data_IF_216015358678
#
_entry.id   IF_216015358678
#
_cell.length_a   1.000
_cell.length_b   1.000
_cell.length_c   1.000
_cell.angle_alpha   90.00
_cell.angle_beta   90.00
_cell.angle_gamma   90.00
#
_symmetry.space_group_name_H-M   'P 1'
#
loop_
_entity.id
_entity.type
_entity.pdbx_description
1 polymer ?
#
# COMPACT_ATOMS: atom_id res chain seq x y z
N UNK A 1 -6.28 -6.79 -30.92
CA UNK A 1 -7.22 -5.62 -30.48
C UNK A 1 -7.56 -5.37 -29.12
N UNK A 2 -7.65 -3.89 -29.03
CA UNK A 2 -7.59 -3.42 -27.54
C UNK A 2 -9.47 -2.47 -27.70
N UNK A 3 -9.91 -3.28 -26.42
CA UNK A 3 -11.41 -2.42 -26.11
C UNK A 3 -10.79 -1.74 -24.17
N UNK A 4 -12.01 -0.97 -24.58
CA UNK A 4 -11.95 -0.09 -23.10
C UNK A 4 -12.70 -1.21 -21.99
N UNK A 5 -13.78 -1.94 -22.53
CA UNK A 5 -15.00 -2.61 -21.61
C UNK A 5 -15.12 -3.69 -21.68
N UNK A 6 -15.49 -4.23 -20.95
CA UNK A 6 -16.11 -5.87 -21.20
C UNK A 6 -16.62 -6.46 -20.35
N UNK A 7 -17.92 -7.39 -20.68
CA UNK A 7 -18.99 -8.59 -19.29
C UNK A 7 -18.76 -9.39 -19.44
N UNK A 8 -18.40 -10.53 -18.36
CA UNK A 8 -18.49 -11.99 -18.56
C UNK A 8 -19.99 -12.41 -18.87
N UNK A 9 -20.50 -13.36 -19.44
CA UNK A 9 -21.68 -14.44 -19.39
C UNK A 9 -20.63 -15.57 -19.38
N UNK A 10 -21.07 -16.11 -17.97
CA UNK A 10 -20.74 -17.15 -17.25
C UNK A 10 -22.23 -17.97 -16.30
N UNK A 11 -22.33 -18.95 -16.22
CA UNK A 11 -23.44 -19.29 -15.46
C UNK A 11 -22.86 -19.47 -14.04
N UNK A 12 -21.34 -18.87 -13.90
CA UNK A 12 -20.83 -18.90 -12.42
C UNK A 12 -20.69 -17.56 -11.97
N UNK A 13 -20.74 -16.79 -12.67
CA UNK A 13 -21.16 -15.05 -12.28
C UNK A 13 -22.58 -14.49 -12.31
N UNK A 14 -22.90 -14.02 -11.87
CA UNK A 14 -23.90 -13.34 -11.35
C UNK A 14 -24.09 -11.95 -10.99
N UNK A 15 -24.45 -10.82 -11.67
CA UNK A 15 -24.04 -8.93 -11.92
C UNK A 15 -26.21 -9.17 -11.22
N UNK A 16 -25.13 -8.59 -10.05
CA UNK A 16 -26.68 -7.58 -9.66
C UNK A 16 -26.65 -5.94 -8.91
N UNK A 17 -27.35 -5.76 -8.64
CA UNK A 17 -27.15 -3.99 -8.95
C UNK A 17 -25.99 -3.42 -8.13
N UNK A 18 -25.56 -3.61 -7.10
CA UNK A 18 -24.57 -3.34 -6.15
C UNK A 18 -23.44 -4.31 -5.79
N UNK A 19 -23.31 -5.62 -6.79
CA UNK A 19 -22.28 -6.67 -6.61
C UNK A 19 -22.37 -8.30 -7.54
N UNK A 20 -20.85 -8.43 -7.56
CA UNK A 20 -21.04 -9.40 -8.42
C UNK A 20 -20.34 -10.30 -7.94
N UNK A 21 -21.35 -11.82 -7.97
CA UNK A 21 -21.03 -12.92 -7.03
C UNK A 21 -20.71 -13.90 -8.47
N UNK A 22 -19.42 -14.05 -7.82
CA UNK A 22 -18.86 -15.70 -8.81
C UNK A 22 -18.39 -16.83 -8.09
N UNK A 23 -18.60 -18.01 -8.86
CA UNK A 23 -17.92 -19.36 -8.35
C UNK A 23 -16.71 -19.58 -8.97
N UNK A 24 -15.68 -19.89 -7.84
CA UNK A 24 -14.76 -20.22 -8.75
C UNK A 24 -14.22 -21.34 -7.87
N UNK A 25 -13.83 -22.50 -8.82
CA UNK A 25 -13.40 -23.92 -8.37
C UNK A 25 -11.60 -24.00 -8.42
N UNK A 26 -11.46 -23.60 -7.27
CA UNK A 26 -9.78 -23.76 -7.03
C UNK A 26 -8.81 -25.35 -7.22
N UNK A 27 -8.72 -25.56 -8.11
CA UNK A 27 -7.59 -26.58 -8.19
C UNK A 27 -6.58 -26.55 -7.70
N UNK A 28 -6.23 -27.12 -6.77
CA UNK A 28 -4.85 -27.49 -6.12
C UNK A 28 -4.32 -29.16 -5.98
N UNK A 29 -3.36 -28.65 -5.22
CA UNK A 29 -2.35 -30.30 -5.08
C UNK A 29 -2.15 -30.34 -3.74
N UNK A 30 -2.69 -31.45 -3.09
CA UNK A 30 -2.20 -31.78 -1.48
C UNK A 30 -0.88 -32.91 -1.86
N UNK A 31 -0.26 -32.66 -0.86
CA UNK A 31 1.25 -33.72 -1.16
C UNK A 31 1.41 -35.03 0.56
N UNK A 32 1.19 -35.74 0.41
CA UNK A 32 1.97 -36.16 1.94
C UNK A 32 2.77 -37.42 1.40
N UNK A 33 3.24 -37.67 2.43
CA UNK A 33 4.54 -38.75 2.48
C UNK A 33 3.66 -39.54 3.25
N UNK A 34 3.17 -40.93 3.16
CA UNK A 34 2.48 -41.94 4.10
C UNK A 34 3.10 -43.18 4.17
N UNK A 35 3.35 -44.03 5.09
CA UNK A 35 3.85 -45.33 4.94
C UNK A 35 2.70 -46.29 4.66
N UNK A 36 2.94 -46.67 3.38
CA UNK A 36 1.87 -47.86 2.49
C UNK A 36 3.18 -49.43 2.11
N UNK A 37 2.59 -50.29 3.05
CA UNK A 37 3.12 -51.71 2.92
C UNK A 37 4.13 -51.76 3.50
N UNK A 38 4.88 -50.89 4.65
CA UNK A 38 6.18 -50.60 5.10
C UNK A 38 7.10 -50.15 4.60
N UNK A 39 6.63 -49.16 3.31
CA UNK A 39 7.90 -48.62 2.44
C UNK A 39 6.73 -46.74 2.37
N UNK A 40 7.58 -46.23 3.50
CA UNK A 40 7.11 -44.33 2.79
C UNK A 40 7.24 -44.04 1.61
N UNK A 41 5.95 -43.18 0.90
CA UNK A 41 5.69 -43.23 -0.51
C UNK A 41 5.36 -41.94 -0.40
N UNK A 42 5.52 -40.58 -1.64
CA UNK A 42 5.04 -39.37 -1.63
C UNK A 42 3.87 -39.32 -2.80
N UNK A 43 2.38 -39.33 -2.19
CA UNK A 43 1.07 -39.64 -2.68
C UNK A 43 1.02 -38.10 -3.04
N UNK A 44 0.76 -37.66 -4.37
CA UNK A 44 -0.01 -36.76 -4.70
C UNK A 44 -1.66 -36.85 -5.09
N UNK A 45 -2.34 -35.93 -4.29
CA UNK A 45 -3.77 -35.79 -4.52
C UNK A 45 -3.93 -34.55 -5.18
N UNK A 46 -4.88 -34.29 -6.26
CA UNK A 46 -5.24 -33.40 -6.82
C UNK A 46 -6.59 -33.28 -6.18
N UNK A 47 -7.01 -32.08 -5.48
CA UNK A 47 -7.76 -31.21 -4.94
C UNK A 47 -8.55 -30.45 -5.59
N UNK A 48 -9.86 -30.08 -5.81
CA UNK A 48 -10.49 -29.03 -5.69
C UNK A 48 -11.46 -28.17 -4.55
N UNK A 49 -11.24 -27.12 -3.89
CA UNK A 49 -11.95 -25.95 -3.30
C UNK A 49 -12.95 -25.14 -4.43
N UNK A 50 -13.90 -25.08 -3.90
CA UNK A 50 -15.00 -24.23 -4.19
C UNK A 50 -14.91 -22.72 -3.79
N UNK A 51 -14.71 -21.58 -3.78
CA UNK A 51 -14.94 -20.36 -3.34
C UNK A 51 -16.19 -19.70 -4.07
N UNK A 52 -16.76 -19.12 -2.78
CA UNK A 52 -18.25 -17.97 -3.74
C UNK A 52 -17.75 -16.82 -3.32
N UNK A 53 -17.47 -15.76 -4.48
CA UNK A 53 -16.57 -14.35 -4.27
C UNK A 53 -17.81 -13.57 -4.48
N UNK A 54 -18.19 -12.38 -3.62
CA UNK A 54 -18.86 -11.38 -3.69
C UNK A 54 -17.81 -10.30 -3.74
N UNK A 55 -18.13 -9.73 -4.94
CA UNK A 55 -17.30 -8.32 -4.81
C UNK A 55 -18.59 -6.77 -4.89
N UNK A 56 -18.46 -6.04 -4.01
CA UNK A 56 -19.17 -5.01 -4.15
C UNK A 56 -18.81 -3.96 -5.33
N UNK A 57 -19.50 -3.49 -6.11
CA UNK A 57 -19.25 -2.72 -7.46
C UNK A 57 -19.97 -1.60 -7.04
N UNK A 58 -20.20 -0.78 -5.97
CA UNK A 58 -19.64 0.78 -5.36
C UNK A 58 -18.05 1.35 -5.01
N UNK A 59 -17.28 2.12 -6.11
CA UNK A 59 -16.37 2.40 -5.49
C UNK A 59 -16.73 3.28 -4.96
N UNK A 60 -15.93 3.35 -3.49
CA UNK A 60 -15.66 4.11 -2.49
C UNK A 60 -14.97 5.66 -2.32
N UNK A 61 -15.29 6.26 -1.75
CA UNK A 61 -14.31 7.73 -1.94
C UNK A 61 -13.29 7.51 -1.01
N UNK A 62 -12.22 7.30 -1.50
CA UNK A 62 -11.16 6.59 -0.88
C UNK A 62 -10.25 8.08 -0.21
N UNK A 63 -10.05 8.00 0.91
CA UNK A 63 -8.92 9.04 1.80
C UNK A 63 -7.21 7.96 1.86
N UNK A 64 -6.44 8.47 1.61
CA UNK A 64 -4.60 7.93 1.59
C UNK A 64 -3.97 8.87 2.41
N UNK A 65 -3.73 8.06 3.66
CA UNK A 65 -2.62 8.45 4.29
C UNK A 65 -1.97 8.18 4.44
N UNK A 66 -0.60 9.07 4.40
CA UNK A 66 0.85 8.68 3.97
C UNK A 66 1.66 8.92 5.32
N UNK A 67 2.26 7.95 5.95
CA UNK A 67 3.25 8.69 6.79
C UNK A 67 4.63 9.02 6.58
N UNK A 68 5.17 9.82 6.47
CA UNK A 68 6.39 10.33 5.62
C UNK A 68 5.65 11.34 4.31
N UNK A 69 4.68 11.70 4.41
CA UNK A 69 3.94 12.48 3.40
C UNK A 69 4.73 13.97 2.65
N UNK A 70 5.38 14.52 3.31
CA UNK A 70 6.38 15.62 2.93
C UNK A 70 7.42 14.89 2.34
N UNK A 71 7.48 13.54 2.50
CA UNK A 71 8.95 12.99 1.29
C UNK A 71 8.99 12.64 0.36
N UNK A 72 10.10 12.40 -0.51
CA UNK A 72 10.34 12.21 -2.15
C UNK A 72 8.92 11.62 -2.73
N UNK A 73 8.97 10.30 -2.18
CA UNK A 73 7.52 9.54 -2.17
C UNK A 73 6.21 10.55 -2.64
N UNK A 74 5.90 10.84 -1.09
CA UNK A 74 4.50 11.70 -0.71
C UNK A 74 4.48 12.53 -1.42
N UNK A 75 5.26 13.57 -1.87
CA UNK A 75 5.09 14.79 -2.45
C UNK A 75 4.79 14.60 -3.96
N UNK A 76 5.64 13.73 -4.26
CA UNK A 76 5.25 13.20 -6.04
C UNK A 76 4.17 12.54 -6.24
N UNK A 77 4.01 11.46 -5.38
CA UNK A 77 2.81 10.94 -5.81
C UNK A 77 1.57 11.59 -5.62
N UNK A 78 1.66 12.67 -4.79
CA UNK A 78 0.73 13.96 -4.12
C UNK A 78 0.40 14.55 -5.47
N UNK A 79 1.35 15.33 -5.84
CA UNK A 79 1.98 15.81 -7.21
C UNK A 79 1.33 15.16 -8.31
N UNK A 80 1.71 13.81 -8.93
CA UNK A 80 1.38 13.29 -9.87
C UNK A 80 -0.24 13.09 -10.10
N UNK A 81 -0.82 12.93 -9.10
CA UNK A 81 -2.07 13.12 -9.08
C UNK A 81 -2.86 14.26 -9.54
N UNK A 82 -2.56 15.28 -9.31
CA UNK A 82 -3.02 16.40 -9.29
C UNK A 82 -2.62 16.57 -10.54
N UNK A 83 -1.46 16.59 -10.78
CA UNK A 83 -1.03 16.49 -12.36
C UNK A 83 -2.38 16.08 -13.20
N UNK A 84 -2.39 14.81 -13.04
CA UNK A 84 -3.11 13.95 -13.99
C UNK A 84 -4.51 14.43 -14.00
N UNK A 85 -4.98 14.93 -12.95
CA UNK A 85 -6.48 15.13 -12.23
C UNK A 85 -6.42 16.53 -13.02
N UNK A 86 -6.16 17.47 -13.08
CA UNK A 86 -5.84 18.66 -13.79
C UNK A 86 -5.43 18.97 -15.22
N UNK A 87 -4.97 17.53 -15.48
CA UNK A 87 -4.80 17.71 -17.21
C UNK A 87 -3.32 18.43 -17.64
N UNK A 88 -2.34 18.39 -16.49
CA UNK A 88 -1.39 19.57 -16.47
C UNK A 88 -0.94 19.18 -17.71
N UNK A 89 0.04 20.03 -18.67
CA UNK A 89 1.20 19.99 -19.37
C UNK A 89 2.12 20.52 -18.78
N UNK A 90 3.56 20.34 -19.18
CA UNK A 90 4.94 20.78 -19.32
C UNK A 90 5.85 20.93 -20.11
N UNK A 91 6.47 22.10 -20.45
CA UNK A 91 7.67 21.80 -21.13
C UNK A 91 9.04 21.43 -20.57
N UNK A 92 9.96 20.68 -21.37
CA UNK A 92 10.74 20.20 -21.19
C UNK A 92 11.43 20.56 -22.45
N UNK A 93 13.07 20.03 -22.58
CA UNK A 93 13.86 20.68 -23.36
C UNK A 93 13.84 19.67 -24.45
N UNK A 94 12.85 18.62 -24.54
CA UNK A 94 12.75 17.76 -25.44
C UNK A 94 11.09 17.56 -25.88
N UNK A 95 10.22 18.89 -25.57
CA UNK A 95 9.37 19.55 -26.17
C UNK A 95 8.05 19.13 -24.66
N UNK A 96 6.95 19.17 -24.86
CA UNK A 96 5.76 19.34 -24.19
C UNK A 96 5.49 18.08 -23.46
N UNK A 97 5.02 17.76 -22.61
CA UNK A 97 4.85 16.41 -21.82
C UNK A 97 3.80 16.32 -21.15
N UNK A 98 2.73 15.31 -21.17
CA UNK A 98 1.62 15.49 -21.10
C UNK A 98 1.55 14.33 -19.68
N UNK A 99 0.80 14.82 -18.36
CA UNK A 99 0.68 14.16 -17.45
C UNK A 99 -0.04 12.98 -17.23
N UNK A 100 0.30 11.84 -16.91
CA UNK A 100 -0.07 10.60 -17.27
C UNK A 100 0.37 9.19 -15.67
N UNK A 101 0.10 8.20 -16.04
CA UNK A 101 0.32 7.11 -14.98
C UNK A 101 1.15 5.72 -14.99
N UNK A 102 2.19 6.32 -16.41
CA UNK A 102 3.27 5.69 -16.82
C UNK A 102 4.36 4.74 -15.21
N UNK A 103 4.03 3.29 -14.91
CA UNK A 103 4.82 2.48 -14.38
C UNK A 103 4.07 2.28 -13.13
N UNK A 104 2.43 2.37 -13.37
CA UNK A 104 1.60 1.72 -12.57
C UNK A 104 0.65 0.31 -13.19
N UNK A 105 0.72 -0.49 -12.84
CA UNK A 105 0.66 -1.65 -13.24
C UNK A 105 -1.24 -1.64 -13.74
N UNK A 106 -2.26 -0.68 -12.41
CA UNK A 106 -3.33 -0.91 -12.40
C UNK A 106 -3.79 0.26 -13.51
N UNK A 107 -3.27 1.45 -13.56
CA UNK A 107 -3.37 2.33 -14.36
C UNK A 107 -2.75 1.78 -16.20
N UNK A 108 -1.71 1.77 -16.52
CA UNK A 108 -1.00 1.98 -17.30
C UNK A 108 -0.67 0.35 -18.23
N UNK A 109 -1.07 -0.77 -17.82
CA UNK A 109 -1.21 -2.23 -17.85
C UNK A 109 -2.69 -2.70 -18.71
N UNK A 110 -2.37 -3.77 -19.02
CA UNK A 110 -3.05 -4.28 -19.89
C UNK A 110 -3.11 -6.32 -19.61
N UNK A 111 -4.60 -6.63 -19.88
CA UNK A 111 -4.96 -8.18 -19.74
C UNK A 111 -5.18 -8.61 -20.97
N UNK A 112 -5.13 -9.94 -21.02
CA UNK A 112 -5.36 -10.40 -22.29
C UNK A 112 -7.00 -11.14 -21.97
N UNK A 113 -8.09 -10.74 -23.08
CA UNK A 113 -9.50 -11.31 -22.31
C UNK A 113 -9.92 -12.24 -22.89
N UNK A 114 -9.37 -12.80 -24.32
CA UNK A 114 -9.73 -14.02 -25.02
C UNK A 114 -8.84 -13.28 -26.36
N UNK A 115 -10.11 -13.82 -27.45
CA UNK A 115 -9.13 -14.04 -28.70
C UNK A 115 -10.75 -13.75 -29.74
N UNK A 116 -10.52 -12.93 -30.90
CA UNK A 116 -11.94 -12.62 -31.48
C UNK A 116 -11.01 -12.61 -33.08
N UNK A 117 -11.85 -13.50 -33.87
CA UNK A 117 -11.03 -13.91 -35.37
C UNK A 117 -9.94 -14.83 -35.74
N UNK A 118 -9.40 -14.71 -34.18
CA UNK A 118 -7.76 -15.18 -34.43
C UNK A 118 -6.45 -14.58 -33.92
N UNK A 119 -7.28 -12.94 -33.85
CA UNK A 119 -6.91 -11.85 -33.18
C UNK A 119 -6.82 -12.07 -31.30
N UNK A 120 -5.65 -11.49 -30.81
CA UNK A 120 -6.01 -11.56 -29.24
C UNK A 120 -6.44 -10.25 -28.68
N UNK A 121 -7.32 -10.35 -28.07
CA UNK A 121 -8.15 -9.25 -27.86
C UNK A 121 -7.44 -8.87 -25.71
N UNK A 122 -7.20 -7.64 -25.33
CA UNK A 122 -6.88 -6.93 -24.16
C UNK A 122 -7.43 -5.84 -23.96
N UNK A 123 -7.62 -5.79 -22.84
CA UNK A 123 -7.88 -4.69 -22.24
C UNK A 123 -7.64 -3.81 -20.62
N UNK A 124 -7.43 -2.83 -20.20
CA UNK A 124 -6.62 -2.12 -19.19
C UNK A 124 -6.87 -2.97 -18.01
N UNK A 125 -6.01 -3.21 -17.21
CA UNK A 125 -6.21 -3.72 -15.99
C UNK A 125 -7.37 -3.38 -15.27
N UNK A 126 -7.25 -2.06 -15.04
CA UNK A 126 -8.56 -1.01 -14.21
C UNK A 126 -10.08 -1.82 -14.96
N UNK A 127 -10.53 -2.53 -16.02
CA UNK A 127 -11.38 -2.60 -16.44
C UNK A 127 -11.94 -4.22 -16.01
N UNK A 128 -11.04 -4.51 -15.26
CA UNK A 128 -11.44 -6.27 -14.77
C UNK A 128 -12.23 -6.22 -14.03
N UNK A 129 -12.37 -5.41 -13.03
CA UNK A 129 -13.38 -5.07 -11.70
C UNK A 129 -13.73 -3.29 -11.10
N UNK A 130 -14.74 -2.60 -10.96
CA UNK A 130 -15.13 -1.49 -10.30
C UNK A 130 -13.61 -1.38 -9.41
N UNK A 131 -12.43 -0.44 -9.55
CA UNK A 131 -11.37 0.27 -9.24
C UNK A 131 -11.60 1.48 -8.50
N UNK A 132 -11.17 2.01 -7.72
CA UNK A 132 -10.61 3.11 -7.35
C UNK A 132 -9.85 3.99 -8.59
N UNK A 133 -10.32 5.34 -8.97
CA UNK A 133 -9.42 5.85 -9.69
C UNK A 133 -8.26 6.73 -8.87
N UNK A 134 -7.29 6.89 -9.37
CA UNK A 134 -6.20 7.84 -8.68
C UNK A 134 -6.75 9.42 -8.34
N UNK A 135 -7.19 9.65 -9.80
CA UNK A 135 -7.63 11.11 -9.31
C UNK A 135 -8.51 11.55 -8.35
N UNK A 136 -9.16 10.47 -7.73
CA UNK A 136 -10.69 10.43 -6.95
C UNK A 136 -10.01 10.37 -5.76
N UNK A 137 -8.77 10.00 -5.48
CA UNK A 137 -8.35 9.88 -3.77
C UNK A 137 -7.88 11.14 -3.43
N UNK A 138 -8.53 10.81 -1.99
CA UNK A 138 -8.34 12.45 -1.20
C UNK A 138 -6.78 12.01 -0.50
N UNK A 139 -5.79 13.00 -0.66
CA UNK A 139 -4.53 12.88 0.38
C UNK A 139 -4.32 13.61 1.19
N UNK A 140 -3.76 13.02 2.23
CA UNK A 140 -3.02 13.55 3.41
C UNK A 140 -2.21 12.63 4.17
N UNK A 141 -1.78 13.13 5.76
CA UNK A 141 -0.87 12.24 6.40
C UNK A 141 -0.04 13.03 7.26
N UNK A 142 1.27 12.46 7.75
CA UNK A 142 2.01 12.87 9.00
C UNK A 142 3.19 13.08 8.57
N UNK A 143 3.99 13.96 8.77
CA UNK A 143 6.14 14.04 8.32
C UNK A 143 6.63 14.55 9.94
N UNK A 144 7.07 14.58 9.82
CA UNK A 144 8.55 14.62 11.11
C UNK A 144 8.59 16.22 10.85
N UNK A 145 8.77 16.45 9.62
CA UNK A 145 8.60 18.00 9.28
C UNK A 145 7.69 18.96 8.68
N UNK A 146 7.56 20.08 9.07
CA UNK A 146 5.96 20.66 8.99
C UNK A 146 6.40 21.66 7.50
N UNK A 147 7.15 21.05 6.43
CA UNK A 147 7.14 21.87 5.26
C UNK A 147 5.89 21.03 4.32
N UNK A 148 5.36 22.38 3.94
CA UNK A 148 4.18 21.82 3.02
C UNK A 148 4.86 21.25 1.73
N UNK A 149 3.80 20.83 0.55
CA UNK A 149 4.74 19.58 -0.09
C UNK A 149 4.97 20.64 -1.51
N UNK A 150 4.31 21.60 -1.42
CA UNK A 150 5.33 22.75 -2.73
C UNK A 150 6.60 22.69 -2.58
N UNK A 151 6.90 23.25 -1.32
CA UNK A 151 8.18 23.03 -0.66
C UNK A 151 8.90 21.96 -0.84
N UNK A 152 8.37 20.57 -0.13
CA UNK A 152 8.99 19.27 0.01
C UNK A 152 8.83 18.78 -1.18
N UNK A 153 8.26 19.04 -2.10
CA UNK A 153 8.25 18.55 -3.92
C UNK A 153 10.01 19.20 -4.53
N UNK A 154 9.74 20.43 -4.40
CA UNK A 154 11.10 21.65 -4.51
C UNK A 154 12.27 20.64 -4.24
N UNK A 155 12.40 20.64 -2.54
CA UNK A 155 13.17 19.54 -2.00
C UNK A 155 13.81 18.45 -2.33
N UNK A 156 12.82 17.44 -2.92
CA UNK A 156 12.70 16.37 -3.18
C UNK A 156 13.38 16.07 -4.91
N UNK A 157 13.28 17.51 -5.63
CA UNK A 157 13.61 17.32 -6.90
C UNK A 157 13.90 16.62 -7.70
N UNK A 158 12.58 15.37 -7.82
CA UNK A 158 11.85 14.74 -8.57
C UNK A 158 11.66 14.94 -10.10
N UNK A 159 10.40 15.87 -10.04
CA UNK A 159 9.59 16.70 -11.24
C UNK A 159 10.33 17.87 -12.13
N UNK A 160 9.98 17.90 -13.06
CA UNK A 160 10.47 19.43 -13.72
C UNK A 160 10.50 20.59 -13.10
N UNK A 161 10.94 21.54 -13.55
CA UNK A 161 10.70 22.54 -12.30
C UNK A 161 9.68 23.10 -13.42
N UNK A 162 9.58 23.31 -14.75
CA UNK A 162 8.05 24.01 -14.86
C UNK A 162 6.78 23.00 -14.77
N UNK A 163 6.83 21.78 -14.36
CA UNK A 163 5.47 21.44 -13.42
C UNK A 163 5.60 22.21 -11.91
N UNK A 164 6.66 21.93 -11.42
CA UNK A 164 6.59 22.40 -9.78
C UNK A 164 6.04 23.55 -9.79
N UNK A 165 6.30 24.84 -11.18
CA UNK A 165 5.70 25.42 -10.48
C UNK A 165 4.17 25.98 -10.80
N UNK A 166 3.44 24.72 -11.91
CA UNK A 166 2.14 25.03 -12.31
C UNK A 166 1.49 24.41 -10.85
N UNK A 167 2.39 23.06 -10.49
CA UNK A 167 1.26 22.81 -9.26
C UNK A 167 1.59 23.42 -7.56
N UNK A 168 2.32 24.53 -7.37
CA UNK A 168 3.00 25.31 -6.48
C UNK A 168 1.05 25.74 -5.75
N UNK A 169 0.56 26.30 -6.56
CA UNK A 169 -0.79 26.50 -6.43
C UNK A 169 -1.59 25.81 -5.39
N UNK A 170 -1.57 24.53 -5.90
CA UNK A 170 -2.04 23.47 -5.37
C UNK A 170 -1.75 22.60 -4.20
N UNK A 171 -0.28 22.70 -3.91
CA UNK A 171 0.22 22.10 -2.98
C UNK A 171 0.81 22.88 -1.81
N UNK A 172 1.07 24.49 -1.92
CA UNK A 172 1.68 25.00 -0.87
C UNK A 172 0.73 24.99 0.21
N UNK A 173 -0.76 25.02 0.23
CA UNK A 173 -1.53 24.96 1.59
C UNK A 173 -1.79 23.57 2.10
N UNK A 174 -0.84 22.58 1.69
CA UNK A 174 -0.54 21.06 2.18
C UNK A 174 0.14 21.08 2.91
N UNK A 175 -0.12 20.95 4.45
CA UNK A 175 1.44 20.81 5.59
C UNK A 175 0.61 19.37 6.11
N UNK A 176 2.20 18.77 6.14
CA UNK A 176 1.56 17.19 6.77
C UNK A 176 1.29 17.27 8.17
N UNK A 177 0.46 16.75 9.00
CA UNK A 177 0.11 16.51 10.04
C UNK A 177 1.47 16.55 11.40
N UNK A 178 1.49 16.55 12.28
CA UNK A 178 2.68 16.15 13.60
C UNK A 178 2.91 14.43 13.58
N UNK A 179 4.49 13.90 13.14
CA UNK A 179 4.71 12.97 12.76
C UNK A 179 4.66 12.42 14.40
N UNK A 180 5.19 10.41 14.84
CA UNK A 180 6.00 10.21 15.52
C UNK A 180 7.37 10.02 15.16
N UNK A 181 7.99 10.39 16.21
CA UNK A 181 9.83 10.63 16.13
C UNK A 181 10.53 9.98 16.98
N UNK A 182 11.00 9.27 16.63
CA UNK A 182 12.17 8.05 17.89
C UNK A 182 13.20 7.92 17.41
N UNK A 183 14.29 9.08 17.67
CA UNK A 183 15.80 9.25 17.09
C UNK A 183 16.68 7.90 17.22
N UNK A 184 16.38 6.86 17.79
CA UNK A 184 16.75 5.33 17.88
C UNK A 184 16.38 4.40 16.64
N UNK A 185 15.42 5.13 16.32
CA UNK A 185 15.04 4.08 14.82
C UNK A 185 15.53 4.34 13.58
N UNK A 186 15.95 5.54 13.25
CA UNK A 186 15.90 6.36 12.54
C UNK A 186 17.67 7.02 12.26
N UNK A 187 17.78 7.36 11.24
CA UNK A 187 19.53 8.39 11.52
C UNK A 187 19.31 9.22 12.15
N UNK A 188 20.17 9.33 12.78
CA UNK A 188 20.85 10.18 13.84
C UNK A 188 20.86 11.93 13.17
N UNK A 189 21.19 12.16 11.57
CA UNK A 189 21.04 12.88 10.52
C UNK A 189 19.70 13.99 10.47
N UNK A 190 18.45 12.74 11.00
CA UNK A 190 17.30 13.38 10.39
C UNK A 190 16.85 14.46 11.75
N UNK A 191 17.38 14.66 13.15
CA UNK A 191 17.01 15.16 13.85
C UNK A 191 16.81 17.03 13.54
N UNK A 192 17.70 17.37 12.51
CA UNK A 192 17.38 18.45 12.44
C UNK A 192 16.43 18.79 11.44
N UNK A 193 15.68 17.77 10.98
CA UNK A 193 14.53 17.85 10.22
C UNK A 193 13.08 17.79 11.13
N UNK A 194 13.57 17.12 12.11
CA UNK A 194 12.21 16.37 13.25
C UNK A 194 11.82 17.97 14.18
N UNK A 195 10.79 18.87 13.18
CA UNK A 195 10.33 20.24 14.00
C UNK A 195 8.70 20.36 13.58
N UNK A 196 7.96 18.89 13.75
CA UNK A 196 6.60 18.51 13.63
C UNK A 196 6.38 17.27 14.00
N UNK A 197 6.29 17.00 15.85
CA UNK A 197 6.49 15.81 15.91
C UNK A 197 5.14 15.94 17.60
N UNK A 198 4.59 14.53 17.03
CA UNK A 198 4.05 14.04 18.34
C UNK A 198 4.64 13.85 19.78
N UNK A 199 4.37 14.19 20.96
CA UNK A 199 4.74 13.98 22.17
C UNK A 199 4.09 13.30 22.83
N UNK A 200 4.68 12.80 23.75
CA UNK A 200 3.80 11.90 25.05
C UNK A 200 4.68 10.62 24.86
N UNK A 201 3.56 9.48 25.52
CA UNK A 201 4.17 8.46 25.80
C UNK A 201 3.96 7.51 24.77
N UNK A 202 4.02 6.38 24.18
CA UNK A 202 3.68 5.97 23.16
C UNK A 202 1.99 5.68 23.01
N UNK A 203 1.02 5.00 24.48
CA UNK A 203 0.00 5.14 24.29
C UNK A 203 -0.36 6.60 23.74
N UNK A 204 -0.33 7.62 24.23
CA UNK A 204 -0.64 8.83 24.07
C UNK A 204 -0.30 8.85 22.33
N UNK A 205 0.34 9.48 22.13
CA UNK A 205 0.73 8.50 20.42
C UNK A 205 -0.29 7.94 19.73
N UNK A 206 -0.40 6.60 20.18
CA UNK A 206 -1.37 5.75 19.26
C UNK A 206 -2.50 6.56 19.41
N UNK A 207 -2.86 6.90 20.59
CA UNK A 207 -4.24 8.05 20.32
C UNK A 207 -4.38 9.16 19.49
N UNK A 208 -3.27 9.72 19.66
CA UNK A 208 -3.44 11.02 18.57
C UNK A 208 -3.65 10.12 17.23
N UNK A 209 -3.02 9.48 16.68
CA UNK A 209 -2.78 8.86 15.32
C UNK A 209 -4.34 8.44 15.06
N UNK A 210 -5.24 8.04 16.10
CA UNK A 210 -6.00 7.29 15.66
C UNK A 210 -7.39 8.50 15.61
N UNK A 211 -6.80 9.26 16.46
CA UNK A 211 -7.78 11.09 16.54
C UNK A 211 -7.66 11.71 15.06
N UNK A 212 -6.45 11.80 14.92
CA UNK A 212 -6.19 12.34 13.24
C UNK A 212 -6.93 11.50 12.44
N UNK A 213 -6.81 10.41 12.44
CA UNK A 213 -7.32 9.55 10.99
C UNK A 213 -8.79 9.65 10.86
N UNK A 214 -9.55 9.67 12.12
CA UNK A 214 -11.04 10.19 12.73
C UNK A 214 -11.54 11.88 11.60
N UNK A 215 -10.65 12.62 12.46
CA UNK A 215 -10.84 13.64 11.80
C UNK A 215 -10.71 13.81 10.73
N UNK A 216 -9.78 13.31 10.23
CA UNK A 216 -9.14 13.49 8.69
C UNK A 216 -10.53 12.53 7.89
N UNK A 217 -10.98 11.53 7.92
CA UNK A 217 -12.47 10.90 7.64
C UNK A 217 -13.65 11.78 7.48
N UNK A 218 -13.88 12.32 8.74
CA UNK A 218 -14.83 13.01 8.98
C UNK A 218 -14.66 14.32 8.01
N UNK A 219 -13.91 15.46 7.72
CA UNK A 219 -13.59 16.40 7.49
C UNK A 219 -13.45 16.13 5.75
N UNK A 220 -13.22 15.39 5.57
CA UNK A 220 -13.09 14.82 3.91
C UNK A 220 -14.11 14.07 3.41
N UNK A 221 -15.19 13.66 4.33
CA UNK A 221 -16.17 12.71 4.13
C UNK A 221 -15.81 11.60 2.99
N UNK A 222 -14.61 11.11 3.43
CA UNK A 222 -14.17 9.71 2.47
C UNK A 222 -14.97 7.92 3.62
N UNK A 223 -15.09 7.67 2.38
CA UNK A 223 -15.77 6.17 3.02
C UNK A 223 -15.10 5.14 3.59
N UNK A 224 -13.62 5.36 3.38
CA UNK A 224 -12.83 4.05 3.28
C UNK A 224 -11.37 4.86 3.42
N UNK A 225 -10.40 3.98 4.25
CA UNK A 225 -9.21 5.42 4.24
C UNK A 225 -8.12 3.90 4.09
N UNK A 226 -7.31 4.38 3.96
CA UNK A 226 -5.55 3.26 3.85
C UNK A 226 -4.84 4.26 4.28
N UNK A 227 -4.23 3.32 5.26
CA UNK A 227 -2.49 3.98 5.81
C UNK A 227 -1.55 3.33 5.08
N UNK A 228 -0.57 3.90 4.76
CA UNK A 228 0.72 3.58 3.79
C UNK A 228 1.84 4.75 4.39
N UNK A 229 3.45 3.53 4.73
CA UNK A 229 4.29 3.85 5.57
C UNK A 229 5.32 4.43 4.34
N UNK A 230 5.94 5.54 4.11
CA UNK A 230 6.93 5.79 3.07
C UNK A 230 7.61 6.99 3.58
N UNK A 231 7.98 6.54 5.05
CA UNK A 231 8.61 7.65 5.53
C UNK A 231 10.35 6.83 5.86
N UNK A 232 11.08 7.53 6.29
CA UNK A 232 12.27 6.86 6.66
C UNK A 232 12.35 5.36 7.20
N UNK A 233 13.33 4.46 6.38
CA UNK A 233 13.41 3.45 7.07
C UNK A 233 14.20 3.23 8.28
N UNK A 234 13.20 2.56 9.12
CA UNK A 234 13.47 2.49 10.93
C UNK A 234 14.68 0.97 10.57
N UNK A 235 15.80 1.28 11.69
CA UNK A 235 16.24 0.21 12.26
C UNK A 235 15.17 -1.21 12.09
N UNK A 236 15.54 -2.43 12.49
CA UNK A 236 15.04 -3.80 13.25
C UNK A 236 14.13 -3.42 14.61
N UNK A 237 13.45 -3.49 14.80
CA UNK A 237 12.93 -3.67 16.13
C UNK A 237 13.22 -5.44 17.04
N UNK A 238 13.86 -5.70 17.77
CA UNK A 238 14.06 -6.64 18.78
C UNK A 238 12.56 -7.27 18.71
N UNK A 239 12.57 -9.03 18.09
CA UNK A 239 11.63 -9.23 18.72
C UNK A 239 11.81 -10.52 20.23
N UNK A 240 10.97 -10.26 20.91
CA UNK A 240 11.52 -10.80 22.29
C UNK A 240 9.84 -11.59 22.96
N UNK A 241 10.07 -12.47 23.33
CA UNK A 241 8.98 -12.77 24.65
C UNK A 241 8.65 -12.01 25.94
N UNK A 242 7.78 -11.79 25.69
CA UNK A 242 7.15 -10.91 26.37
C UNK A 242 7.12 -9.18 26.37
N UNK A 243 7.32 -8.92 24.83
CA UNK A 243 7.54 -7.62 24.74
C UNK A 243 6.18 -7.23 23.42
N UNK A 244 6.66 -8.05 22.25
CA UNK A 244 5.87 -8.11 21.24
C UNK A 244 5.54 -9.64 20.50
N UNK A 245 5.95 -10.16 21.36
CA UNK A 245 5.53 -11.70 20.91
C UNK A 245 4.00 -12.31 20.45
N UNK A 246 3.37 -11.52 21.37
CA UNK A 246 1.67 -11.64 21.45
C UNK A 246 1.34 -10.11 21.60
N UNK A 247 -0.30 -10.73 20.94
CA UNK A 247 -0.69 -9.15 20.72
C UNK A 247 -1.08 -8.47 22.34
N UNK A 248 -1.13 -9.57 22.89
CA UNK A 248 -1.12 -9.01 24.85
C UNK A 248 0.15 -8.15 25.07
N UNK A 249 1.06 -9.15 24.67
CA UNK A 249 2.22 -8.56 25.30
C UNK A 249 2.61 -7.37 24.58
N UNK A 250 2.30 -7.12 23.13
CA UNK A 250 2.87 -5.89 22.24
C UNK A 250 1.32 -4.70 22.89
N UNK A 251 0.21 -4.81 23.62
CA UNK A 251 -0.32 -3.71 23.83
C UNK A 251 0.18 -3.26 25.36
N UNK A 252 0.59 -4.21 25.85
CA UNK A 252 1.30 -3.89 27.38
C UNK A 252 2.48 -3.23 27.07
N UNK A 253 3.04 -3.36 26.01
CA UNK A 253 4.89 -2.72 26.04
C UNK A 253 4.32 -1.30 25.68
N UNK A 254 3.14 -1.24 24.79
CA UNK A 254 2.48 0.08 24.60
C UNK A 254 2.51 1.11 25.69
N UNK A 255 1.75 0.34 26.39
CA UNK A 255 1.05 0.91 28.06
C UNK A 255 2.25 1.13 28.94
N UNK A 256 2.93 0.83 28.90
CA UNK A 256 4.86 0.23 29.80
C UNK A 256 5.85 1.39 29.40
N UNK A 257 5.20 2.05 28.28
CA UNK A 257 6.37 3.23 26.89
C UNK A 257 7.93 1.87 27.24
N UNK A 258 7.74 0.35 26.57
CA UNK A 258 9.05 -0.32 25.99
C UNK A 258 9.20 0.88 25.05
N UNK A 259 10.68 0.78 25.14
CA UNK A 259 11.54 1.77 24.57
C UNK A 259 12.11 0.87 23.04
N UNK A 260 11.82 -0.32 22.55
CA UNK A 260 11.94 -1.35 21.56
C UNK A 260 10.16 -1.54 20.65
N UNK A 261 10.07 -0.53 20.46
CA UNK A 261 8.16 -0.57 20.18
C UNK A 261 8.44 1.04 19.16
N UNK A 262 8.90 0.48 17.67
CA UNK A 262 9.21 1.53 16.73
C UNK A 262 7.81 2.21 16.86
N UNK A 263 8.37 3.84 16.35
CA UNK A 263 7.53 4.64 15.34
C UNK A 263 6.16 4.13 14.60
N UNK A 264 6.65 2.76 13.15
CA UNK A 264 5.74 2.45 12.81
C UNK A 264 4.89 1.44 13.00
N UNK A 265 5.24 0.53 14.30
CA UNK A 265 4.60 -0.23 15.16
C UNK A 265 3.56 0.58 15.80
N UNK A 266 3.62 1.44 16.14
CA UNK A 266 2.56 2.28 16.74
C UNK A 266 1.77 2.93 15.49
N UNK A 267 2.17 3.48 14.80
CA UNK A 267 1.04 3.68 13.51
C UNK A 267 0.53 2.70 13.07
N UNK A 268 0.76 1.27 12.92
CA UNK A 268 0.35 -0.18 12.50
C UNK A 268 -0.90 -0.08 13.96
N UNK A 269 -0.33 -0.24 14.87
CA UNK A 269 -1.69 -0.55 15.78
C UNK A 269 -2.52 0.35 16.12
N UNK A 270 -2.15 1.32 15.41
CA UNK A 270 -3.62 2.88 15.43
C UNK A 270 -4.60 2.23 14.41
N UNK A 271 -3.95 1.86 13.68
CA UNK A 271 -4.95 1.18 12.23
C UNK A 271 -5.18 0.26 11.95
N UNK A 272 -4.77 -0.87 13.14
CA UNK A 272 -5.91 -2.05 13.67
C UNK A 272 -6.41 -1.72 13.87
N UNK A 273 -6.58 -0.69 15.51
CA UNK A 273 -7.59 -0.82 15.96
C UNK A 273 -9.12 0.27 15.59
N UNK A 274 -8.40 0.83 14.59
CA UNK A 274 -9.35 1.36 13.84
C UNK A 274 -10.26 0.79 12.55
N UNK A 275 -9.29 -0.56 12.65
CA UNK A 275 -10.12 -1.70 11.03
C UNK A 275 -9.92 -0.52 10.03
N UNK A 276 -8.39 -0.08 9.92
CA UNK A 276 -7.93 0.66 8.86
C UNK A 276 -6.66 -0.01 8.12
N UNK A 277 -6.54 -0.49 6.93
CA UNK A 277 -5.81 -0.97 6.38
C UNK A 277 -4.07 -0.42 6.49
N UNK A 278 -3.21 -1.01 6.68
CA UNK A 278 -1.94 -0.36 7.12
C UNK A 278 -1.19 -1.52 6.05
N UNK A 279 -0.01 -0.37 5.05
CA UNK A 279 0.99 -0.82 4.00
C UNK A 279 2.33 -0.25 4.79
N UNK A 280 3.23 -1.05 4.89
CA UNK A 280 4.64 -0.77 4.78
C UNK A 280 5.34 -0.59 3.78
N UNK A 281 5.85 0.46 3.26
CA UNK A 281 6.37 0.43 1.87
C UNK A 281 7.90 0.77 2.34
N UNK A 282 8.11 0.39 3.78
CA UNK A 282 9.72 -0.13 3.93
C UNK A 282 10.44 -1.36 4.31
N UNK A 283 11.76 -1.63 4.77
CA UNK A 283 12.35 -2.84 4.69
C UNK A 283 11.94 -3.35 6.58
N UNK A 284 11.79 -2.42 7.14
CA UNK A 284 11.96 -2.92 8.59
C UNK A 284 10.92 -3.50 8.86
N UNK A 285 11.22 -4.69 9.97
CA UNK A 285 9.81 -5.33 10.50
C UNK A 285 8.90 -5.09 11.52
N UNK A 286 7.81 -3.92 11.09
CA UNK A 286 6.81 -3.51 11.54
C UNK A 286 5.98 -4.62 11.80
N UNK A 287 5.61 -5.07 11.44
CA UNK A 287 4.69 -6.43 11.39
C UNK A 287 5.45 -7.70 12.57
N UNK A 288 5.57 -7.17 13.70
CA UNK A 288 5.93 -8.23 15.01
C UNK A 288 4.73 -9.33 15.17
N UNK A 289 5.61 -10.61 15.77
CA UNK A 289 4.08 -11.62 16.04
C UNK A 289 3.16 -11.01 17.04
N UNK A 290 3.08 -10.13 17.80
CA UNK A 290 1.97 -9.80 18.69
C UNK A 290 1.34 -8.54 17.60
N UNK A 291 1.49 -7.89 16.47
CA UNK A 291 1.21 -6.99 15.45
C UNK A 291 0.02 -7.88 14.76
N UNK A 292 0.89 -8.97 13.85
CA UNK A 292 0.15 -10.26 13.47
C UNK A 292 -1.37 -10.62 13.98
N UNK A 293 -1.20 -10.79 15.19
CA UNK A 293 -1.70 -11.47 15.75
C UNK A 293 -3.09 -10.47 16.29
N UNK A 294 -2.97 -9.61 16.13
CA UNK A 294 -3.67 -8.01 16.62
C UNK A 294 -4.53 -8.12 15.41
N UNK A 295 -3.79 -8.12 14.07
CA UNK A 295 -4.55 -7.72 12.63
C UNK A 295 -5.43 -9.04 12.24
N UNK A 296 -5.37 -10.01 12.83
CA UNK A 296 -6.01 -11.14 12.71
C UNK A 296 -7.23 -11.09 13.52
N UNK A 297 -7.22 -10.98 14.85
CA UNK A 297 -8.12 -10.44 15.77
C UNK A 297 -9.44 -9.87 15.40
N UNK A 298 -8.62 -8.58 15.13
CA UNK A 298 -9.61 -7.14 14.55
C UNK A 298 -10.25 -7.63 12.85
N UNK A 299 -9.33 -8.38 12.10
CA UNK A 299 -10.13 -8.59 10.66
C UNK A 299 -9.60 -7.51 10.01
N UNK A 300 -8.53 -6.95 10.25
CA UNK A 300 -7.98 -5.64 9.47
C UNK A 300 -6.52 -6.26 8.69
N UNK A 301 -6.54 -5.80 7.39
CA UNK A 301 -5.41 -5.70 6.56
C UNK A 301 -4.06 -4.90 6.55
N UNK A 302 -3.11 -5.78 6.98
CA UNK A 302 -1.73 -5.38 6.52
C UNK A 302 -1.23 -6.05 5.35
N UNK A 303 -0.03 -4.87 5.29
CA UNK A 303 0.70 -5.43 3.95
C UNK A 303 1.89 -4.80 3.63
N UNK A 304 3.15 -5.56 3.30
CA UNK A 304 4.22 -5.36 3.09
C UNK A 304 5.49 -6.33 2.83
N UNK A 305 6.65 -6.31 2.77
CA UNK A 305 7.62 -4.64 3.12
C UNK A 305 8.54 -4.36 1.76
N UNK A 306 8.49 -3.57 2.56
CA UNK A 306 9.49 -2.80 0.77
C UNK A 306 8.63 -2.57 -0.40
N UNK A 307 9.63 -1.54 -0.78
CA UNK A 307 8.79 -0.77 -2.29
C UNK A 307 9.59 -1.68 -3.57
N UNK A 308 9.21 -2.77 -4.09
CA UNK A 308 9.56 -3.47 -5.08
C UNK A 308 9.83 -2.97 -6.04
N UNK A 309 10.65 -1.46 -6.46
CA UNK A 309 10.44 -0.81 -7.74
C UNK A 309 11.16 -1.07 -9.29
N UNK A 310 12.43 -0.64 -8.90
CA UNK A 310 13.33 -0.85 -9.95
C UNK A 310 14.47 -2.52 -10.33
N UNK A 311 15.41 -2.43 -9.08
CA UNK A 311 16.30 -3.37 -9.46
C UNK A 311 15.76 -4.17 -9.27
N UNK A 312 15.28 -4.16 -7.92
CA UNK A 312 14.71 -6.07 -7.22
C UNK A 312 13.66 -6.42 -7.84
N UNK A 313 12.77 -5.35 -8.39
CA UNK A 313 11.66 -5.99 -9.77
C UNK A 313 12.20 -7.10 -10.64
N UNK A 314 13.60 -6.12 -11.64
CA UNK A 314 14.11 -6.70 -12.61
C UNK A 314 14.93 -7.74 -12.42
N UNK A 315 15.10 -7.82 -11.00
CA UNK A 315 16.18 -9.04 -10.56
C UNK A 315 15.30 -10.54 -10.16
N UNK A 316 13.76 -10.20 -9.75
CA UNK A 316 13.17 -11.11 -9.62
C UNK A 316 12.75 -11.61 -10.76
N UNK A 317 12.62 -11.09 -12.08
CA UNK A 317 12.29 -11.72 -13.14
C UNK A 317 12.99 -12.61 -13.76
N UNK A 318 14.17 -11.77 -14.25
CA UNK A 318 15.20 -11.83 -14.37
C UNK A 318 16.29 -13.33 -13.80
N UNK A 319 15.98 -13.70 -12.55
CA UNK A 319 16.58 -15.03 -11.79
C UNK A 319 15.28 -15.94 -12.18
N UNK A 320 14.03 -15.83 -11.79
CA UNK A 320 12.90 -16.72 -12.24
C UNK A 320 12.92 -16.98 -13.96
N UNK A 321 13.20 -16.43 -14.53
CA UNK A 321 13.74 -16.61 -16.21
C UNK A 321 14.62 -17.59 -16.29
N UNK A 322 16.20 -17.31 -15.63
CA UNK A 322 17.48 -17.79 -15.77
C UNK A 322 16.60 -19.65 -15.29
N UNK A 323 16.32 -19.64 -13.97
CA UNK A 323 15.91 -21.19 -13.35
C UNK A 323 15.01 -21.87 -14.16
N UNK A 324 13.92 -21.12 -14.24
CA UNK A 324 13.56 -21.38 -15.31
C UNK A 324 13.48 -22.13 -16.59
N UNK A 325 14.65 -21.57 -16.91
CA UNK A 325 15.04 -22.48 -18.29
C UNK A 325 16.27 -22.86 -17.95
N UNK A 326 16.32 -23.60 -16.54
CA UNK A 326 16.91 -24.52 -15.92
C UNK A 326 19.02 -24.25 -16.47
N UNK A 327 19.30 -22.82 -16.38
CA UNK A 327 20.36 -22.10 -16.13
C UNK A 327 20.65 -21.85 -15.11
N UNK A 328 21.85 -22.10 -13.77
CA UNK A 328 22.07 -21.62 -12.55
C UNK A 328 23.58 -20.56 -13.00
#
# INVERSE_FOLDING_TARGET
MFIESFKVESPNVEYTENEIHSVYDYETTEVVHENRNGSYQWIVKPKTIKYDFKTDTRVPKLGVMLVGWGGNNGSTLTAGVIANKEGISWATKDGVQQANYFGSLTQASSIRVGSYNGEEIYAPFKSLLPMVNPDDVVFGGWDISDMNLADAMARARVLDIDLQKQLRPYMEHMVPLPGIYDPDFIAANQGSRANSVIKGTKKEQVDHIIKDMREFKEKNKVDKLVVLWTANTERYSDVVVGLNDTMENLLASVEKNEAEISPSTLYAIACVLEGIPFINGSPQNTFVPGLIELAISRNCLIGGDDFKSGQTKMKSVLVDFLVGAGIK
#
